data_IF_242355999773
#
_entry.id   IF_242355999773
#
_cell.length_a   1.000
_cell.length_b   1.000
_cell.length_c   1.000
_cell.angle_alpha   90.00
_cell.angle_beta   90.00
_cell.angle_gamma   90.00
#
_symmetry.space_group_name_H-M   'P 1'
#
loop_
_entity.id
_entity.type
_entity.pdbx_description
1 polymer ?
#
# COMPACT_ATOMS: atom_id res chain seq x y z
N UNK A 1 27.37 -9.63 -7.14
CA UNK A 1 26.32 -9.82 -5.55
C UNK A 1 26.08 -8.74 -5.11
N UNK A 2 24.92 -7.87 -6.28
CA UNK A 2 24.15 -6.58 -5.65
C UNK A 2 23.44 -6.23 -4.12
N UNK A 3 24.18 -5.43 -3.57
CA UNK A 3 24.16 -5.37 -1.78
C UNK A 3 22.86 -4.11 -2.14
N UNK A 4 21.55 -4.93 -2.18
CA UNK A 4 20.24 -4.33 -3.14
C UNK A 4 19.95 -3.51 -1.67
N UNK A 5 20.04 -2.30 -1.69
CA UNK A 5 19.75 -1.05 -0.62
C UNK A 5 18.06 -1.51 -1.09
N UNK A 6 17.30 -1.98 -0.38
CA UNK A 6 16.08 -2.16 -0.37
C UNK A 6 15.34 -0.36 -0.69
N UNK A 7 14.75 -0.68 -1.73
CA UNK A 7 14.09 0.59 -2.12
C UNK A 7 12.93 1.33 -1.17
N UNK A 8 13.52 2.40 -0.37
CA UNK A 8 12.52 2.97 0.26
C UNK A 8 10.98 3.61 -0.30
N UNK A 9 9.69 3.40 0.36
CA UNK A 9 9.18 3.97 -0.31
C UNK A 9 8.59 4.80 0.53
N UNK A 10 7.61 6.04 0.18
CA UNK A 10 6.15 6.71 1.26
C UNK A 10 4.75 5.95 1.49
N UNK A 11 4.39 5.54 2.33
CA UNK A 11 2.80 5.15 2.75
C UNK A 11 2.35 6.26 2.23
N UNK A 12 1.67 6.16 1.77
CA UNK A 12 0.48 6.92 1.44
C UNK A 12 -0.82 7.31 2.14
N UNK A 13 -1.09 6.43 3.12
CA UNK A 13 -1.60 6.48 4.40
C UNK A 13 -1.11 7.70 5.53
N UNK A 14 -0.04 6.89 5.97
CA UNK A 14 0.55 7.42 7.09
C UNK A 14 1.71 8.76 7.13
N UNK A 15 2.47 8.95 5.38
CA UNK A 15 3.09 9.55 4.94
C UNK A 15 4.85 9.06 5.47
N UNK A 16 4.79 7.87 6.03
CA UNK A 16 6.44 7.49 6.87
C UNK A 16 6.95 6.88 5.51
N UNK A 17 8.23 6.80 5.34
CA UNK A 17 9.21 6.25 4.62
C UNK A 17 9.25 4.90 5.27
N UNK A 18 9.51 3.79 4.42
CA UNK A 18 9.24 2.21 4.76
C UNK A 18 10.15 1.74 3.97
N UNK A 19 11.15 0.24 4.11
CA UNK A 19 11.36 -0.58 2.84
C UNK A 19 9.90 -1.00 2.38
N UNK A 20 10.40 -1.29 0.83
CA UNK A 20 9.41 -2.13 0.24
C UNK A 20 8.98 -3.34 0.43
N UNK A 21 9.66 -3.68 1.65
CA UNK A 21 8.97 -4.78 2.31
C UNK A 21 8.31 -4.64 3.26
N UNK A 22 8.08 -3.46 3.92
CA UNK A 22 7.19 -3.77 5.22
C UNK A 22 5.62 -2.82 4.39
N UNK A 23 5.63 -2.73 2.98
CA UNK A 23 5.14 -1.91 2.38
C UNK A 23 4.14 -2.78 1.32
N UNK A 24 2.55 -2.65 1.35
CA UNK A 24 1.82 -3.02 0.55
C UNK A 24 1.77 -2.28 -0.69
N UNK A 25 1.98 -3.13 -1.98
CA UNK A 25 1.90 -2.29 -3.25
C UNK A 25 0.43 -2.98 -3.84
N UNK A 26 -0.52 -1.24 -3.84
CA UNK A 26 -1.74 -1.35 -4.35
C UNK A 26 -1.49 -0.94 -5.85
N UNK A 27 -2.60 -1.59 -6.75
CA UNK A 27 -2.47 -1.02 -8.35
C UNK A 27 -4.20 -0.96 -8.16
N UNK A 28 -4.46 -0.09 -9.86
CA UNK A 28 -6.37 -0.33 -9.55
C UNK A 28 -6.02 -0.66 -10.90
N UNK A 29 -7.14 -1.86 -10.58
CA UNK A 29 -7.54 -2.41 -11.80
C UNK A 29 -9.27 -2.67 -12.04
N UNK A 30 -9.85 -2.08 -13.26
CA UNK A 30 -10.89 -1.89 -13.38
C UNK A 30 -12.02 -0.93 -12.22
N UNK A 31 -11.09 0.23 -11.72
CA UNK A 31 -11.65 1.20 -10.92
C UNK A 31 -11.74 0.71 -9.27
N UNK A 32 -11.50 -0.79 -9.27
CA UNK A 32 -11.23 -1.67 -7.96
C UNK A 32 -9.61 -1.56 -7.68
N UNK A 33 -9.55 -1.29 -6.06
CA UNK A 33 -7.75 -1.11 -5.61
C UNK A 33 -7.27 -2.61 -5.11
N UNK A 34 -6.32 -3.54 -6.15
CA UNK A 34 -6.30 -4.39 -6.08
C UNK A 34 -4.66 -4.65 -5.08
N UNK A 35 -4.22 -5.45 -4.18
CA UNK A 35 -3.67 -5.68 -3.72
C UNK A 35 -2.77 -6.69 -4.18
N UNK A 36 -0.98 -5.96 -4.25
CA UNK A 36 -0.28 -6.74 -5.20
C UNK A 36 1.65 -6.99 -4.18
N UNK A 37 0.58 -8.01 -3.32
CA UNK A 37 2.41 -7.98 -2.46
C UNK A 37 3.28 -8.88 -2.87
N UNK A 38 3.43 -9.62 -4.54
CA UNK A 38 4.63 -10.19 -5.04
C UNK A 38 4.61 -8.96 -6.05
N UNK A 39 4.11 -7.60 -6.49
CA UNK A 39 4.88 -6.71 -6.99
C UNK A 39 4.71 -7.04 -8.90
N UNK A 40 4.13 -7.99 -9.41
CA UNK A 40 3.67 -8.55 -10.54
C UNK A 40 2.69 -7.81 -11.22
N UNK A 41 1.83 -7.05 -10.13
CA UNK A 41 0.89 -7.18 -11.82
C UNK A 41 1.20 -5.26 -12.35
N UNK A 42 0.90 -5.59 -13.39
CA UNK A 42 1.87 -4.49 -14.27
C UNK A 42 0.88 -2.77 -14.21
N UNK A 43 1.30 -1.56 -14.14
CA UNK A 43 0.64 -0.49 -13.82
C UNK A 43 1.11 0.22 -12.48
N UNK A 44 0.50 1.25 -12.87
CA UNK A 44 1.28 2.79 -11.16
C UNK A 44 0.42 1.92 -9.81
N UNK A 45 1.13 1.87 -9.43
CA UNK A 45 0.71 1.33 -7.49
C UNK A 45 1.49 2.53 -7.03
N UNK A 46 0.84 2.22 -5.69
CA UNK A 46 0.48 3.09 -4.63
C UNK A 46 1.39 1.92 -3.14
N UNK A 47 1.67 2.49 -2.50
CA UNK A 47 2.33 1.32 -1.45
C UNK A 47 1.97 2.42 0.09
N UNK A 48 1.51 1.53 0.29
CA UNK A 48 0.89 1.06 1.76
C UNK A 48 1.21 0.47 2.68
N UNK A 49 0.93 0.90 3.99
CA UNK A 49 1.45 -0.29 4.89
C UNK A 49 0.33 -1.19 5.13
N UNK A 50 0.69 -2.57 4.87
CA UNK A 50 -0.51 -3.67 5.25
C UNK A 50 -1.37 -3.68 6.62
N UNK A 51 -1.49 -2.12 7.24
CA UNK A 51 -2.35 -2.01 8.55
C UNK A 51 -3.94 -1.18 8.03
N UNK A 52 -5.18 -1.49 9.03
CA UNK A 52 -6.20 -1.08 8.99
C UNK A 52 -5.91 0.19 9.20
N UNK A 53 -4.89 0.97 10.14
CA UNK A 53 -5.03 2.22 9.88
C UNK A 53 -4.20 3.17 9.00
N UNK A 54 -3.14 2.65 7.81
CA UNK A 54 -3.08 3.03 6.82
C UNK A 54 -4.14 3.03 5.79
N UNK A 55 -4.33 2.04 5.87
CA UNK A 55 -5.61 1.58 4.68
C UNK A 55 -6.90 3.06 4.71
N UNK A 56 -7.20 3.26 6.25
CA UNK A 56 -8.23 3.91 6.25
C UNK A 56 -8.32 5.58 6.15
N UNK A 57 -6.82 6.16 6.64
CA UNK A 57 -5.85 7.28 6.22
C UNK A 57 -6.22 7.39 4.94
N UNK A 58 -5.86 6.25 3.95
CA UNK A 58 -5.53 6.84 3.31
C UNK A 58 -6.56 6.64 2.14
N UNK A 59 -7.50 6.00 2.31
CA UNK A 59 -8.78 5.79 1.87
C UNK A 59 -9.73 7.13 2.03
N UNK A 60 -9.66 8.05 3.12
CA UNK A 60 -10.48 9.01 3.48
C UNK A 60 -9.83 10.14 3.13
N UNK A 61 -8.22 10.08 2.51
CA UNK A 61 -7.60 11.29 2.30
C UNK A 61 -7.76 11.23 0.60
N UNK A 62 -8.10 10.10 0.01
CA UNK A 62 -8.15 10.00 -1.28
C UNK A 62 -6.86 9.86 -1.90
N UNK A 63 -5.83 9.53 -0.93
CA UNK A 63 -4.30 9.32 -1.42
C UNK A 63 -4.39 8.29 -2.67
N UNK A 64 -4.87 6.89 -2.79
CA UNK A 64 -4.82 6.45 -3.83
C UNK A 64 -4.95 6.73 -4.90
N UNK A 65 -6.28 7.83 -5.11
CA UNK A 65 -6.75 8.36 -6.47
C UNK A 65 -5.33 9.43 -6.87
N UNK A 66 -4.77 10.21 -5.79
CA UNK A 66 -3.38 10.97 -6.20
C UNK A 66 -2.31 9.97 -6.85
N UNK A 67 -2.01 9.01 -5.49
CA UNK A 67 -0.98 8.35 -5.84
C UNK A 67 -1.11 7.20 -7.23
N UNK A 68 -2.57 7.06 -7.76
CA UNK A 68 -2.48 6.29 -8.94
C UNK A 68 -2.75 7.14 -10.00
N UNK A 69 -2.83 8.51 -9.96
CA UNK A 69 -2.93 9.46 -10.88
C UNK A 69 -4.35 9.17 -11.84
N UNK A 70 -5.35 9.03 -10.80
CA UNK A 70 -6.64 8.52 -11.45
C UNK A 70 -7.45 9.84 -11.87
N UNK A 71 -8.09 10.03 -12.27
CA UNK A 71 -9.03 11.38 -12.22
C UNK A 71 -10.40 11.43 -11.78
N UNK A 72 -9.87 13.03 -10.86
CA UNK A 72 -10.46 13.46 -9.32
C UNK A 72 -11.96 13.10 -9.49
N UNK A 73 -12.41 12.14 -8.30
CA UNK A 73 -13.98 12.03 -8.26
C UNK A 73 -14.30 10.07 -8.93
N UNK A 74 -13.23 9.97 -9.26
CA UNK A 74 -13.96 8.08 -10.09
C UNK A 74 -13.83 7.28 -8.48
N UNK A 75 -14.84 6.78 -8.11
CA UNK A 75 -15.02 5.73 -7.18
C UNK A 75 -14.18 4.57 -7.17
N UNK A 76 -13.51 4.39 -5.97
CA UNK A 76 -12.21 3.64 -5.92
C UNK A 76 -13.00 2.44 -5.18
N UNK A 77 -13.32 1.26 -5.91
CA UNK A 77 -13.50 -0.07 -5.03
C UNK A 77 -12.69 -0.30 -4.07
N UNK A 78 -12.49 -0.29 -2.73
CA UNK A 78 -11.38 -0.51 -1.60
C UNK A 78 -11.89 -2.26 -1.03
N UNK A 79 -13.23 -2.90 -1.13
CA UNK A 79 -13.42 -3.60 -0.91
C UNK A 79 -12.22 -4.71 -1.12
N UNK A 80 -11.45 -5.37 -1.98
CA UNK A 80 -10.65 -6.71 -1.93
C UNK A 80 -9.52 -5.92 -0.89
N UNK A 81 -9.33 -4.57 -1.05
CA UNK A 81 -7.50 -4.02 -0.36
C UNK A 81 -8.04 -4.47 0.88
N UNK A 82 -9.29 -3.97 1.39
CA UNK A 82 -9.99 -3.93 2.83
C UNK A 82 -9.90 -5.74 3.47
N UNK A 83 -10.34 -6.37 2.67
CA UNK A 83 -10.97 -7.92 2.75
C UNK A 83 -9.01 -8.45 3.26
N UNK A 84 -8.10 -8.34 2.03
CA UNK A 84 -7.01 -8.35 2.02
C UNK A 84 -6.21 -8.22 3.28
N UNK A 85 -6.31 -6.72 3.70
CA UNK A 85 -5.69 -6.32 4.89
C UNK A 85 -5.99 -6.70 6.29
N UNK A 86 -7.54 -6.62 6.05
CA UNK A 86 -7.92 -7.70 7.52
C UNK A 86 -7.55 -9.02 7.40
N UNK A 87 -7.59 -10.03 6.70
CA UNK A 87 -7.35 -11.18 6.20
C UNK A 87 -5.73 -11.58 6.17
N UNK A 88 -4.99 -10.40 5.82
CA UNK A 88 -2.92 -10.67 6.08
C UNK A 88 -2.53 -9.91 7.04
N UNK A 89 -3.02 -9.20 8.45
CA UNK A 89 -2.96 -8.95 9.61
C UNK A 89 -2.60 -10.10 10.23
N UNK A 90 -2.73 -11.15 10.03
CA UNK A 90 -1.76 -12.23 11.11
C UNK A 90 -0.19 -12.59 10.34
N UNK A 91 -0.27 -12.33 9.45
CA UNK A 91 1.36 -12.35 8.47
C UNK A 91 1.97 -11.11 8.57
N UNK A 92 1.75 -9.73 8.36
CA UNK A 92 1.80 -8.77 8.25
C UNK A 92 2.60 -7.84 10.00
N UNK A 93 2.11 -8.46 11.16
CA UNK A 93 2.66 -8.64 12.20
C UNK A 93 3.34 -9.29 12.66
N UNK A 94 4.33 -9.53 11.53
CA UNK A 94 5.64 -10.21 11.92
C UNK A 94 6.72 -9.13 11.56
N UNK A 95 6.44 -8.19 11.11
CA UNK A 95 7.72 -6.85 10.88
C UNK A 95 7.20 -6.16 12.10
N UNK A 96 7.11 -6.39 13.02
CA UNK A 96 7.66 -5.55 14.20
C UNK A 96 8.98 -5.35 14.57
N UNK A 97 9.96 -4.81 14.08
CA UNK A 97 11.24 -3.85 14.43
C UNK A 97 11.92 -3.15 13.70
N UNK A 98 11.96 -1.86 14.53
CA UNK A 98 13.04 -0.83 14.48
C UNK A 98 12.56 0.43 13.14
N UNK A 99 11.99 1.12 13.07
CA UNK A 99 12.45 2.87 13.55
C UNK A 99 12.30 3.86 14.43
N UNK A 100 13.04 4.43 15.49
CA UNK A 100 14.38 4.26 15.18
C UNK A 100 14.20 5.64 16.40
N UNK A 101 15.16 5.57 17.24
CA UNK A 101 15.53 5.93 18.49
C UNK A 101 15.65 8.01 18.53
#
# INVERSE_FOLDING_TARGET
>A
MAETSEPVRTCVGCRQRAPVSDLLRVVVRSGALVPDPRRRLPGRGASVHPTPGCLHAAERRRAFTRALRLPGGSPLEAGPLRDHVLGSSSEAAGARTRAGE
#
